data_IF_643806060183
#
_entry.id   IF_643806060183
#
_cell.length_a   1.000
_cell.length_b   1.000
_cell.length_c   1.000
_cell.angle_alpha   90.00
_cell.angle_beta   90.00
_cell.angle_gamma   90.00
#
_symmetry.space_group_name_H-M   'P 1'
#
loop_
_entity.id
_entity.type
_entity.pdbx_description
1 polymer ?
#
# COMPACT_ATOMS: atom_id res chain seq x y z
N UNK A 1 13.17 7.88 -33.19
CA UNK A 1 14.62 7.80 -33.28
C UNK A 1 14.94 7.19 -31.71
N UNK A 2 14.90 5.95 -31.35
CA UNK A 2 15.06 5.61 -30.07
C UNK A 2 16.39 4.64 -30.10
N UNK A 3 17.08 5.38 -28.89
CA UNK A 3 18.04 5.12 -28.37
C UNK A 3 17.92 4.35 -27.30
N UNK A 4 18.92 3.19 -27.20
CA UNK A 4 18.57 2.36 -25.80
C UNK A 4 19.83 2.59 -24.82
N UNK A 5 19.44 2.59 -24.12
CA UNK A 5 21.07 2.76 -23.13
C UNK A 5 20.78 1.42 -22.31
N UNK A 6 21.47 0.53 -22.55
CA UNK A 6 21.94 -0.17 -21.28
C UNK A 6 23.36 -0.28 -21.24
N UNK A 7 22.83 0.17 -19.84
CA UNK A 7 23.84 0.40 -18.66
C UNK A 7 24.14 -0.82 -17.38
N UNK A 8 25.03 -2.01 -17.75
CA UNK A 8 25.38 -3.25 -17.17
C UNK A 8 25.38 -2.48 -15.70
N UNK A 9 24.66 -3.79 -14.95
CA UNK A 9 24.63 -4.47 -13.94
C UNK A 9 25.89 -4.96 -12.81
N UNK A 10 26.25 -4.14 -11.78
CA UNK A 10 27.90 -4.38 -11.51
C UNK A 10 27.29 -5.37 -10.17
N UNK A 11 27.15 -6.82 -10.14
CA UNK A 11 27.04 -7.37 -9.26
C UNK A 11 28.55 -7.55 -8.45
N UNK A 12 28.85 -6.99 -7.23
CA UNK A 12 29.46 -7.13 -6.01
C UNK A 12 29.14 -8.05 -5.18
N UNK A 13 29.86 -9.25 -5.12
CA UNK A 13 29.78 -10.38 -4.50
C UNK A 13 30.92 -9.86 -3.15
N UNK A 14 30.28 -9.57 -2.08
CA UNK A 14 31.38 -9.67 -0.66
C UNK A 14 31.33 -11.37 -0.20
N UNK A 15 32.46 -11.46 -0.38
CA UNK A 15 32.76 -12.91 0.54
C UNK A 15 32.78 -12.44 2.35
N UNK A 16 31.81 -13.55 2.82
CA UNK A 16 32.16 -14.10 4.21
C UNK A 16 33.64 -14.43 4.37
N UNK A 17 33.58 -13.34 5.93
CA UNK A 17 35.11 -13.54 6.29
C UNK A 17 34.68 -14.00 8.22
N UNK A 18 33.85 -15.56 8.26
CA UNK A 18 33.77 -15.62 9.84
C UNK A 18 35.64 -15.68 10.74
N UNK A 19 35.48 -14.69 11.63
CA UNK A 19 37.00 -14.83 12.34
C UNK A 19 36.41 -14.96 13.68
N UNK A 20 36.34 -16.38 13.92
CA UNK A 20 36.36 -16.82 15.58
C UNK A 20 37.56 -17.11 16.16
N UNK A 21 38.39 -16.15 17.07
CA UNK A 21 39.30 -15.87 18.09
C UNK A 21 39.01 -15.47 19.37
N UNK A 22 39.45 -16.92 19.92
CA UNK A 22 40.11 -16.71 21.26
C UNK A 22 39.65 -16.35 22.29
N UNK A 23 38.73 -16.83 24.00
CA UNK A 23 39.02 -15.95 24.47
C UNK A 23 40.47 -15.96 25.37
N UNK A 24 40.43 -14.46 25.94
CA UNK A 24 41.82 -14.25 26.89
C UNK A 24 41.17 -13.75 28.01
N UNK A 25 41.57 -15.22 29.00
CA UNK A 25 41.60 -14.95 30.73
C UNK A 25 42.19 -13.61 30.79
N UNK A 26 41.99 -12.41 30.99
CA UNK A 26 43.09 -11.96 31.79
C UNK A 26 42.52 -11.56 33.38
N UNK A 27 43.50 -11.50 34.53
CA UNK A 27 43.65 -11.59 35.62
C UNK A 27 43.04 -10.60 36.20
N UNK A 28 42.36 -10.74 37.41
CA UNK A 28 41.55 -10.28 38.14
C UNK A 28 42.12 -8.99 38.86
N UNK A 29 42.79 -7.97 38.07
CA UNK A 29 43.13 -6.39 39.01
C UNK A 29 42.15 -6.09 40.01
N UNK A 30 42.31 -6.38 41.39
CA UNK A 30 40.62 -4.98 41.72
C UNK A 30 40.89 -3.99 41.69
N UNK A 31 40.36 -3.75 41.08
CA UNK A 31 40.09 -2.23 41.07
C UNK A 31 39.22 -1.55 41.87
N UNK A 32 39.83 -0.29 42.70
CA UNK A 32 39.64 0.63 43.56
C UNK A 32 38.23 1.17 43.06
N UNK A 33 36.88 1.40 44.07
CA UNK A 33 35.97 2.30 42.98
C UNK A 33 36.61 3.82 43.03
N UNK A 34 37.37 3.75 41.84
CA UNK A 34 37.42 5.36 40.87
C UNK A 34 35.99 5.73 41.11
N UNK A 35 35.59 6.74 41.55
CA UNK A 35 34.45 7.65 41.00
C UNK A 35 35.18 8.20 39.36
N UNK A 36 34.24 7.26 38.75
CA UNK A 36 34.58 7.56 37.02
C UNK A 36 33.55 9.18 36.93
N UNK A 37 34.80 10.43 37.08
CA UNK A 37 33.77 11.70 36.63
C UNK A 37 33.28 11.28 35.31
N UNK A 38 32.25 11.86 35.00
CA UNK A 38 31.98 12.05 33.98
C UNK A 38 32.36 12.94 32.80
N UNK A 39 32.78 12.12 31.69
CA UNK A 39 33.23 13.30 30.25
C UNK A 39 32.51 14.74 30.69
N UNK A 40 33.09 15.85 31.29
CA UNK A 40 32.73 17.13 30.84
C UNK A 40 32.31 17.63 29.53
N UNK A 41 30.64 17.10 29.48
CA UNK A 41 30.13 17.71 27.85
C UNK A 41 30.54 19.08 27.76
N UNK A 42 30.77 19.51 26.76
CA UNK A 42 31.06 20.72 26.72
C UNK A 42 29.42 21.50 26.58
N UNK A 43 29.40 22.43 27.37
CA UNK A 43 28.54 22.93 27.09
C UNK A 43 28.61 23.84 26.15
N UNK A 44 27.15 23.99 24.95
CA UNK A 44 27.20 24.26 23.40
C UNK A 44 26.59 25.89 23.68
N UNK A 45 25.95 26.48 24.76
CA UNK A 45 26.31 27.61 24.79
C UNK A 45 27.72 28.22 25.16
N UNK A 46 28.39 28.16 25.91
CA UNK A 46 29.29 28.05 26.47
C UNK A 46 30.46 28.57 25.20
N UNK A 47 30.43 27.22 24.58
CA UNK A 47 30.95 27.36 23.17
C UNK A 47 30.38 28.75 22.05
N UNK A 48 29.08 28.51 22.11
CA UNK A 48 29.02 29.44 21.05
C UNK A 48 28.78 30.87 21.77
N UNK A 49 28.66 31.08 22.77
CA UNK A 49 29.02 32.52 23.10
C UNK A 49 30.86 33.19 23.05
N UNK A 50 31.90 32.14 23.50
CA UNK A 50 33.24 32.11 23.19
C UNK A 50 33.97 32.40 21.49
N UNK A 51 32.80 31.97 20.70
CA UNK A 51 32.45 32.06 19.13
C UNK A 51 32.95 33.80 18.33
N UNK A 52 31.56 34.07 20.13
CA UNK A 52 31.68 35.86 19.27
C UNK A 52 32.08 36.45 20.27
N UNK A 53 32.96 35.83 21.00
CA UNK A 53 34.33 36.74 21.73
C UNK A 53 33.80 37.28 22.88
N UNK A 54 32.31 36.79 23.65
CA UNK A 54 31.83 36.97 24.80
C UNK A 54 32.51 35.50 26.28
N UNK A 55 32.54 35.94 26.93
CA UNK A 55 32.76 35.08 28.33
C UNK A 55 31.86 34.85 28.80
N UNK A 56 31.12 33.04 28.75
CA UNK A 56 29.98 32.72 29.54
C UNK A 56 30.60 32.36 30.74
N UNK A 57 29.75 32.69 32.30
CA UNK A 57 30.23 31.73 32.85
C UNK A 57 29.38 31.24 33.93
N UNK A 58 28.61 29.93 33.75
CA UNK A 58 27.74 29.00 34.32
C UNK A 58 27.66 28.96 35.75
N UNK A 59 26.46 29.58 35.85
CA UNK A 59 25.97 29.64 37.28
C UNK A 59 25.96 27.83 37.80
N UNK A 60 26.86 27.98 39.00
CA UNK A 60 26.73 26.46 39.40
C UNK A 60 26.00 25.74 39.83
N UNK A 61 25.35 24.07 39.55
CA UNK A 61 24.11 23.60 40.10
C UNK A 61 24.04 23.81 41.55
N UNK A 62 24.74 23.77 42.12
CA UNK A 62 23.87 24.09 44.08
C UNK A 62 23.06 25.31 44.38
N UNK A 63 23.19 26.63 43.14
CA UNK A 63 22.44 27.36 43.07
C UNK A 63 21.09 27.57 42.26
N UNK A 64 20.78 26.11 41.74
CA UNK A 64 19.16 25.75 41.21
C UNK A 64 18.46 25.39 42.30
N UNK A 65 17.38 25.93 42.25
CA UNK A 65 16.24 25.34 43.13
C UNK A 65 15.77 24.03 43.46
N UNK A 66 15.50 23.33 44.49
CA UNK A 66 15.61 22.34 44.25
C UNK A 66 14.16 22.37 43.84
N UNK A 67 13.26 22.55 44.55
CA UNK A 67 11.50 22.68 43.90
C UNK A 67 11.46 22.54 42.58
N UNK A 68 12.13 23.68 41.92
CA UNK A 68 12.11 24.13 40.49
C UNK A 68 12.36 22.52 39.95
N UNK A 69 13.38 22.41 40.37
CA UNK A 69 14.55 20.81 39.45
C UNK A 69 13.12 19.82 39.89
N UNK A 70 12.61 19.03 40.96
CA UNK A 70 11.82 18.54 41.35
C UNK A 70 10.52 18.78 40.30
N UNK A 71 9.84 19.81 39.91
CA UNK A 71 9.07 20.22 39.05
C UNK A 71 9.21 19.94 37.70
N UNK A 72 10.35 20.38 37.41
CA UNK A 72 10.91 20.16 35.82
C UNK A 72 10.92 19.03 35.36
N UNK A 73 11.42 18.03 36.30
CA UNK A 73 11.27 16.62 35.78
C UNK A 73 10.01 16.16 36.01
N UNK A 74 9.09 16.50 36.90
CA UNK A 74 7.99 15.99 36.86
C UNK A 74 7.32 16.08 35.46
N UNK A 75 7.22 17.72 35.03
CA UNK A 75 6.74 17.88 33.62
C UNK A 75 7.20 17.66 32.48
N UNK A 76 8.59 17.02 32.54
CA UNK A 76 9.31 16.56 31.55
C UNK A 76 8.72 15.05 31.22
N UNK A 77 8.93 14.04 32.40
CA UNK A 77 8.47 12.77 32.59
C UNK A 77 6.80 13.01 32.17
N UNK A 78 5.94 14.23 32.30
CA UNK A 78 4.10 14.26 32.19
C UNK A 78 4.76 14.38 30.31
N UNK A 79 5.43 15.20 29.75
CA UNK A 79 5.27 15.56 27.63
C UNK A 79 6.14 14.00 27.31
N UNK A 80 6.88 13.11 28.21
CA UNK A 80 7.55 12.39 27.48
C UNK A 80 5.93 10.97 27.23
N UNK A 81 5.54 11.41 28.38
CA UNK A 81 4.23 10.22 28.51
C UNK A 81 3.33 10.64 27.75
N UNK A 82 2.70 11.82 27.10
CA UNK A 82 2.02 12.32 26.52
C UNK A 82 2.78 12.17 24.86
N UNK A 83 3.77 12.14 24.68
CA UNK A 83 4.00 11.81 23.69
C UNK A 83 4.68 10.37 23.04
N UNK A 84 4.40 9.39 23.96
CA UNK A 84 4.40 8.20 24.06
C UNK A 84 3.14 8.03 23.55
N UNK A 85 2.33 8.46 24.13
CA UNK A 85 0.24 8.08 23.97
C UNK A 85 0.18 8.51 22.46
N UNK A 86 0.44 9.56 22.34
CA UNK A 86 0.18 10.38 20.64
C UNK A 86 0.68 9.69 19.69
N UNK A 87 2.18 9.36 19.78
CA UNK A 87 2.68 8.18 18.96
C UNK A 87 1.93 7.14 18.64
N UNK A 88 1.50 6.19 19.56
CA UNK A 88 0.91 5.51 19.95
C UNK A 88 -0.71 5.38 19.32
N UNK A 89 -1.43 6.54 18.92
CA UNK A 89 -2.64 6.94 18.73
C UNK A 89 -1.78 7.24 16.94
N UNK A 90 -1.05 7.57 16.50
CA UNK A 90 -0.63 7.94 15.68
C UNK A 90 -0.56 6.92 14.51
N UNK A 91 0.41 5.72 15.24
CA UNK A 91 0.40 4.59 14.62
C UNK A 91 -0.81 3.91 14.14
N UNK A 92 -1.67 3.84 15.17
CA UNK A 92 -3.01 3.00 15.37
C UNK A 92 -4.16 3.61 14.29
N UNK A 93 -4.29 5.14 14.08
CA UNK A 93 -4.63 5.99 13.01
C UNK A 93 -4.73 5.97 11.35
N UNK A 94 -2.84 5.46 11.30
CA UNK A 94 -2.09 4.78 10.25
C UNK A 94 -2.59 3.86 9.81
N UNK A 95 -2.69 2.80 10.91
CA UNK A 95 -3.12 1.40 10.49
C UNK A 95 -4.55 1.55 10.16
N UNK A 96 -5.09 2.14 11.47
CA UNK A 96 -6.62 2.29 10.51
C UNK A 96 -7.44 2.67 8.94
N UNK A 97 -6.36 4.13 8.59
CA UNK A 97 -6.21 4.59 7.30
C UNK A 97 -6.46 3.69 6.32
N UNK A 98 -4.89 3.03 6.23
CA UNK A 98 -4.63 2.38 5.06
C UNK A 98 -5.30 0.95 5.40
N UNK A 99 -5.93 0.33 6.37
CA UNK A 99 -6.76 -0.56 6.27
C UNK A 99 -8.12 -0.36 5.79
N UNK A 100 -8.80 1.25 5.83
CA UNK A 100 -9.85 1.75 5.27
C UNK A 100 -9.83 1.86 3.69
N UNK A 101 -8.36 2.60 3.22
CA UNK A 101 -7.92 3.07 2.04
C UNK A 101 -7.98 1.61 1.13
N UNK A 102 -7.41 0.31 1.76
CA UNK A 102 -7.15 -1.01 0.70
C UNK A 102 -8.94 -1.64 1.01
N UNK A 103 -10.01 -1.47 1.51
CA UNK A 103 -11.18 -1.78 1.85
C UNK A 103 -12.04 -1.31 0.19
N UNK A 104 -11.54 0.03 1.01
CA UNK A 104 -12.52 0.98 -0.68
C UNK A 104 -11.52 0.85 -1.92
N UNK A 105 -10.21 0.21 -2.24
CA UNK A 105 -9.84 -0.11 -2.85
C UNK A 105 -10.19 -1.62 -3.85
N UNK A 106 -10.56 -2.56 -3.17
CA UNK A 106 -10.93 -3.71 -3.15
C UNK A 106 -12.52 -3.61 -3.70
N UNK A 107 -13.11 -2.71 -2.65
CA UNK A 107 -14.74 -2.44 -3.50
C UNK A 107 -14.61 -2.00 -4.85
N UNK A 108 -13.85 -0.67 -5.25
CA UNK A 108 -13.90 -0.25 -6.29
C UNK A 108 -13.67 -1.04 -7.53
N UNK A 109 -12.75 -2.18 -7.59
CA UNK A 109 -12.09 -3.36 -8.28
C UNK A 109 -13.37 -4.43 -8.30
N UNK A 110 -14.14 -4.79 -6.94
CA UNK A 110 -14.93 -5.32 -7.56
C UNK A 110 -16.08 -4.63 -7.82
N UNK A 111 -16.60 -3.65 -7.76
CA UNK A 111 -17.60 -2.45 -8.52
C UNK A 111 -17.90 -2.51 -10.15
N UNK A 112 -16.05 -2.43 -10.64
CA UNK A 112 -15.55 -2.64 -11.30
C UNK A 112 -15.91 -3.56 -12.19
N UNK A 113 -15.37 -4.29 -11.45
CA UNK A 113 -15.37 -5.97 -12.69
C UNK A 113 -16.50 -6.46 -12.95
N UNK A 114 -17.75 -6.06 -11.53
CA UNK A 114 -19.02 -6.54 -12.00
C UNK A 114 -19.60 -5.60 -13.05
N UNK A 115 -19.42 -4.72 -13.33
CA UNK A 115 -19.83 -3.20 -14.13
C UNK A 115 -19.24 -4.06 -15.50
N UNK A 116 -17.77 -4.57 -15.67
CA UNK A 116 -17.64 -4.88 -17.05
C UNK A 116 -18.28 -6.28 -17.29
N UNK A 117 -18.12 -7.16 -16.64
CA UNK A 117 -18.89 -8.33 -16.82
C UNK A 117 -20.55 -8.17 -17.33
N UNK A 118 -21.28 -7.49 -16.24
CA UNK A 118 -22.67 -7.33 -16.58
C UNK A 118 -22.53 -6.10 -18.21
N UNK A 119 -21.99 -5.58 -18.78
CA UNK A 119 -22.09 -5.17 -20.47
C UNK A 119 -21.51 -6.22 -20.80
N UNK A 120 -20.73 -7.14 -20.71
CA UNK A 120 -19.63 -8.46 -21.68
C UNK A 120 -21.61 -9.62 -22.02
N UNK A 121 -22.23 -9.43 -20.63
CA UNK A 121 -23.42 -10.28 -20.64
C UNK A 121 -24.40 -9.42 -21.40
N UNK A 122 -24.24 -8.51 -21.29
CA UNK A 122 -25.02 -7.61 -21.92
C UNK A 122 -25.72 -7.17 -23.00
N UNK A 123 -24.23 -7.43 -23.85
CA UNK A 123 -23.96 -7.18 -25.63
C UNK A 123 -23.72 -8.59 -26.08
N UNK A 124 -23.66 -9.67 -25.59
CA UNK A 124 -24.27 -11.00 -25.32
C UNK A 124 -25.65 -11.07 -26.08
N UNK A 125 -26.40 -10.79 -24.93
CA UNK A 125 -27.55 -11.32 -25.02
C UNK A 125 -28.47 -9.94 -26.06
N UNK A 126 -27.83 -9.34 -26.59
CA UNK A 126 -28.37 -8.52 -27.19
C UNK A 126 -27.76 -8.56 -28.86
N UNK A 127 -26.65 -9.57 -29.07
CA UNK A 127 -26.34 -10.79 -30.57
C UNK A 127 -27.37 -11.38 -30.53
N UNK A 128 -27.45 -12.33 -29.38
CA UNK A 128 -28.25 -13.62 -29.27
C UNK A 128 -29.77 -13.12 -30.08
N UNK A 129 -30.13 -11.84 -28.77
CA UNK A 129 -31.52 -11.41 -29.77
C UNK A 129 -31.91 -11.05 -30.87
N UNK A 130 -30.69 -10.51 -31.70
CA UNK A 130 -30.33 -10.11 -32.79
C UNK A 130 -30.72 -11.00 -33.97
N UNK A 131 -30.14 -12.52 -33.74
CA UNK A 131 -29.59 -13.18 -34.26
C UNK A 131 -31.58 -14.35 -34.16
N UNK A 132 -31.96 -13.98 -33.36
CA UNK A 132 -32.81 -15.09 -32.43
C UNK A 132 -34.16 -14.20 -33.85
N UNK A 133 -34.03 -12.73 -33.62
CA UNK A 133 -35.24 -12.15 -34.69
C UNK A 133 -35.16 -12.06 -36.17
N UNK A 134 -33.64 -12.47 -36.57
CA UNK A 134 -33.54 -12.53 -38.20
C UNK A 134 -33.57 -13.68 -38.29
N UNK A 135 -33.69 -14.99 -37.38
CA UNK A 135 -34.23 -16.73 -38.03
C UNK A 135 -35.17 -16.16 -38.08
N UNK A 136 -36.46 -15.83 -37.30
CA UNK A 136 -37.58 -15.68 -36.97
C UNK A 136 -38.45 -14.71 -38.10
N UNK A 137 -37.65 -13.98 -38.60
CA UNK A 137 -38.03 -13.33 -40.05
C UNK A 137 -37.75 -14.32 -40.92
N UNK A 138 -36.78 -14.68 -41.37
CA UNK A 138 -36.80 -15.67 -42.48
C UNK A 138 -37.70 -16.44 -42.24
N UNK A 139 -37.61 -17.37 -40.98
CA UNK A 139 -38.82 -18.32 -40.76
C UNK A 139 -40.54 -18.46 -41.68
N UNK A 140 -40.75 -16.56 -41.23
CA UNK A 140 -42.39 -16.15 -41.53
C UNK A 140 -42.31 -15.82 -42.66
N UNK A 141 -40.86 -15.25 -43.53
CA UNK A 141 -40.87 -15.10 -44.83
C UNK A 141 -40.84 -16.26 -45.59
N UNK A 142 -40.04 -17.23 -45.77
CA UNK A 142 -40.30 -18.51 -46.55
C UNK A 142 -41.97 -19.39 -45.66
N UNK A 143 -42.25 -18.90 -44.53
CA UNK A 143 -44.03 -19.58 -44.29
C UNK A 143 -44.64 -18.41 -45.55
N UNK A 144 -45.05 -17.54 -45.38
CA UNK A 144 -45.44 -16.66 -45.90
C UNK A 144 -45.58 -16.68 -47.94
N UNK A 145 -44.22 -16.89 -48.02
CA UNK A 145 -44.36 -17.65 -49.57
C UNK A 145 -44.53 -18.69 -49.47
N UNK A 146 -44.55 -20.10 -48.61
CA UNK A 146 -45.18 -21.35 -48.56
C UNK A 146 -46.78 -20.94 -49.00
N UNK A 147 -47.34 -20.19 -48.24
CA UNK A 147 -48.71 -19.91 -48.30
C UNK A 147 -49.70 -19.39 -49.56
N UNK A 148 -48.75 -18.38 -50.13
CA UNK A 148 -49.17 -17.59 -51.39
C UNK A 148 -48.97 -18.57 -52.65
N UNK A 149 -47.79 -19.54 -52.65
CA UNK A 149 -47.51 -20.41 -53.51
C UNK A 149 -49.18 -21.75 -53.22
N UNK A 150 -49.26 -21.82 -52.32
CA UNK A 150 -50.48 -23.13 -51.82
C UNK A 150 -51.76 -21.75 -52.64
N UNK A 151 -51.96 -20.98 -52.56
CA UNK A 151 -53.06 -19.92 -52.68
C UNK A 151 -53.28 -19.75 -54.44
N UNK A 152 -51.80 -19.85 -55.01
CA UNK A 152 -52.17 -19.69 -55.98
C UNK A 152 -51.77 -21.55 -57.50
N UNK A 153 -52.05 -21.83 -56.27
CA UNK A 153 -51.97 -23.47 -56.89
C UNK A 153 -50.95 -24.73 -56.88
N UNK A 154 -49.68 -23.84 -56.36
CA UNK A 154 -48.68 -24.81 -57.03
C UNK A 154 -48.70 -25.77 -55.68
N UNK A 155 -49.05 -26.87 -55.91
CA UNK A 155 -49.16 -28.34 -55.03
C UNK A 155 -47.98 -28.48 -54.36
N UNK A 156 -46.71 -28.66 -54.96
CA UNK A 156 -45.50 -29.21 -54.67
C UNK A 156 -44.84 -28.39 -53.80
N UNK A 157 -44.55 -26.95 -53.91
CA UNK A 157 -44.07 -26.56 -52.90
C UNK A 157 -45.51 -26.23 -50.91
N UNK A 158 -46.52 -26.45 -51.56
CA UNK A 158 -47.47 -27.13 -50.97
C UNK A 158 -47.22 -27.65 -50.12
N UNK A 159 -47.32 -28.57 -50.35
CA UNK A 159 -46.74 -30.03 -49.67
C UNK A 159 -45.59 -29.98 -48.85
N UNK A 160 -44.58 -29.30 -49.19
CA UNK A 160 -43.15 -28.81 -48.86
C UNK A 160 -43.60 -28.54 -47.61
N UNK A 161 -44.19 -27.35 -47.57
CA UNK A 161 -44.12 -26.97 -46.31
C UNK A 161 -45.63 -27.26 -45.10
N UNK A 162 -46.05 -28.08 -45.46
CA UNK A 162 -46.80 -29.13 -44.36
C UNK A 162 -45.64 -30.44 -43.52
N UNK A 163 -44.96 -30.62 -44.23
CA UNK A 163 -43.63 -31.23 -43.07
C UNK A 163 -42.78 -30.43 -42.38
N UNK A 164 -43.00 -30.91 -41.17
CA UNK A 164 -41.85 -30.30 -39.95
C UNK A 164 -40.40 -30.69 -40.96
N UNK A 165 -39.31 -29.70 -40.53
CA UNK A 165 -38.26 -29.56 -40.51
C UNK A 165 -37.59 -30.82 -39.87
N UNK A 166 -37.12 -32.15 -40.44
CA UNK A 166 -36.42 -33.48 -40.59
C UNK A 166 -34.94 -33.03 -39.71
#
# INVERSE_FOLDING_TARGET
MIRPLALRTATLALPFALTLAAAALAPHAQAQPQTQAQPTQSDPVAEMLRARGERYHRAPDSAQNPDEVRRTQALNAEIVAQNDLAESQDRANQAAYAEAQRRYQAEMEQTQAEARAENERHEADLRAADEAQARYEREMADWRATVAACERGDRARCNAGRQPPY
#
